data_IF_015638040394
#
_entry.id   IF_015638040394
#
_cell.length_a   1.000
_cell.length_b   1.000
_cell.length_c   1.000
_cell.angle_alpha   90.00
_cell.angle_beta   90.00
_cell.angle_gamma   90.00
#
_symmetry.space_group_name_H-M   'P 1'
#
loop_
_entity.id
_entity.type
_entity.pdbx_description
1 polymer ?
#
# COMPACT_ATOMS: atom_id res chain seq x y z
N UNK A 1 -1.01 -18.07 -18.03
CA UNK A 1 -1.06 -18.13 -16.08
C UNK A 1 0.55 -18.62 -16.08
N UNK A 2 1.21 -17.43 -15.23
CA UNK A 2 2.26 -18.19 -14.58
C UNK A 2 1.67 -19.12 -13.15
N UNK A 3 1.64 -20.08 -13.11
CA UNK A 3 1.42 -20.36 -11.73
C UNK A 3 2.66 -20.84 -10.78
N UNK A 4 2.81 -19.93 -9.90
CA UNK A 4 3.82 -19.97 -9.03
C UNK A 4 3.82 -20.69 -7.98
N UNK A 5 4.55 -22.05 -7.52
CA UNK A 5 3.86 -22.79 -5.95
C UNK A 5 4.12 -21.89 -5.09
N UNK A 6 3.12 -22.32 -4.23
CA UNK A 6 3.37 -21.89 -2.48
C UNK A 6 4.67 -21.49 -2.45
N UNK A 7 4.88 -20.05 -1.51
CA UNK A 7 5.81 -19.70 -1.26
C UNK A 7 6.02 -19.63 -0.01
N UNK A 8 7.29 -19.59 0.60
CA UNK A 8 7.07 -19.53 2.39
C UNK A 8 8.19 -18.78 2.12
N UNK A 9 7.62 -17.53 3.37
CA UNK A 9 8.43 -16.39 3.60
C UNK A 9 8.55 -16.62 5.13
N UNK A 10 9.77 -16.52 5.69
CA UNK A 10 10.13 -16.30 6.96
C UNK A 10 11.11 -15.19 7.10
N UNK A 11 10.94 -14.67 8.41
CA UNK A 11 11.87 -13.80 8.45
C UNK A 11 12.08 -13.89 9.94
N UNK A 12 13.53 -13.79 10.26
CA UNK A 12 14.11 -13.95 11.52
C UNK A 12 15.14 -13.30 11.79
N UNK A 13 14.67 -11.97 13.06
CA UNK A 13 15.89 -10.48 13.03
C UNK A 13 17.03 -10.72 13.82
N UNK A 14 17.34 -12.79 14.07
CA UNK A 14 18.33 -12.72 15.28
C UNK A 14 19.49 -11.95 15.17
N UNK A 15 19.82 -11.65 13.81
CA UNK A 15 21.35 -11.17 13.35
C UNK A 15 21.40 -9.47 12.83
N UNK A 16 20.55 -8.98 13.12
CA UNK A 16 20.62 -7.96 13.09
C UNK A 16 21.17 -6.42 13.99
N UNK A 17 21.47 -4.90 13.99
CA UNK A 17 21.14 -4.59 15.02
C UNK A 17 20.15 -4.30 15.80
N UNK A 18 20.25 -3.49 16.99
CA UNK A 18 19.08 -3.14 17.66
C UNK A 18 18.48 -1.60 17.23
N UNK A 19 17.13 -1.47 16.82
CA UNK A 19 16.52 -0.78 16.32
C UNK A 19 16.64 -0.35 15.27
N UNK A 20 16.60 -1.45 14.44
CA UNK A 20 15.93 -1.36 12.80
C UNK A 20 14.77 -2.05 12.19
N UNK A 21 13.93 -1.77 11.55
CA UNK A 21 13.00 -2.45 10.68
C UNK A 21 13.24 -3.62 9.99
N UNK A 22 12.90 -4.91 9.90
CA UNK A 22 12.98 -6.00 9.07
C UNK A 22 11.72 -6.31 8.15
N UNK A 23 12.04 -6.50 6.66
CA UNK A 23 10.96 -6.41 5.64
C UNK A 23 11.37 -7.50 5.24
N UNK A 24 10.07 -8.44 5.16
CA UNK A 24 9.86 -9.54 4.23
C UNK A 24 8.81 -9.75 3.77
N UNK A 25 8.88 -9.28 2.27
CA UNK A 25 8.14 -9.35 1.06
C UNK A 25 8.24 -10.45 0.42
N UNK A 26 6.91 -10.89 -0.35
CA UNK A 26 6.80 -11.07 -1.73
C UNK A 26 6.69 -10.08 -2.58
N UNK A 27 7.50 -9.83 -3.78
CA UNK A 27 7.15 -8.76 -4.63
C UNK A 27 6.93 -9.40 -6.05
N UNK A 28 6.03 -8.44 -6.61
CA UNK A 28 6.13 -8.37 -7.90
C UNK A 28 6.51 -7.05 -8.56
N UNK A 29 7.60 -7.46 -9.73
CA UNK A 29 8.03 -5.97 -10.31
C UNK A 29 7.64 -6.43 -12.22
N UNK A 30 6.93 -5.65 -13.10
CA UNK A 30 6.42 -5.82 -13.98
C UNK A 30 8.12 -5.72 -14.74
N UNK A 31 8.51 -6.65 -15.47
CA UNK A 31 9.79 -6.83 -16.06
C UNK A 31 11.29 -6.43 -15.53
N UNK A 32 12.21 -7.63 -15.07
CA UNK A 32 13.30 -7.59 -15.15
C UNK A 32 13.45 -8.39 -15.88
N UNK A 33 14.09 -7.10 -17.15
CA UNK A 33 14.37 -7.76 -18.52
C UNK A 33 15.90 -9.05 -18.03
N UNK A 34 15.04 -10.22 -18.23
CA UNK A 34 16.41 -10.92 -18.50
C UNK A 34 16.33 -11.56 -19.83
N UNK A 35 17.39 -11.15 -20.88
CA UNK A 35 17.38 -11.07 -22.59
C UNK A 35 17.97 -12.33 -22.49
N UNK A 36 17.10 -13.59 -22.35
CA UNK A 36 17.01 -14.68 -23.36
C UNK A 36 15.73 -14.95 -24.28
N UNK A 37 15.68 -14.11 -25.73
CA UNK A 37 15.49 -14.59 -26.66
C UNK A 37 13.92 -15.79 -26.34
N UNK A 38 13.40 -16.05 -26.12
CA UNK A 38 11.55 -16.95 -26.01
C UNK A 38 11.22 -15.62 -25.56
N UNK A 39 9.77 -16.23 -26.69
CA UNK A 39 8.12 -15.39 -26.32
C UNK A 39 8.27 -14.89 -24.90
N UNK A 40 8.65 -13.44 -24.96
CA UNK A 40 7.64 -12.17 -23.67
C UNK A 40 6.25 -11.95 -24.45
N UNK A 41 5.26 -12.64 -23.53
CA UNK A 41 4.40 -12.01 -23.12
C UNK A 41 4.95 -10.69 -22.97
N UNK A 42 4.92 -9.39 -22.95
CA UNK A 42 5.21 -8.34 -22.12
C UNK A 42 4.25 -7.97 -20.90
N UNK A 43 4.87 -8.51 -20.01
CA UNK A 43 4.06 -8.39 -18.54
C UNK A 43 3.75 -6.63 -18.55
N UNK A 44 2.51 -5.92 -18.88
CA UNK A 44 2.04 -5.15 -18.69
C UNK A 44 1.70 -4.55 -17.03
N UNK A 45 2.47 -3.55 -17.05
CA UNK A 45 2.40 -2.24 -15.79
C UNK A 45 1.25 -2.14 -15.42
N UNK A 46 0.49 -2.56 -13.98
CA UNK A 46 -0.90 -2.60 -13.26
C UNK A 46 -1.12 -0.85 -13.61
N UNK A 47 -2.09 -0.47 -14.02
CA UNK A 47 -2.42 0.86 -13.65
C UNK A 47 -4.18 1.29 -13.56
N UNK A 48 -4.16 1.85 -12.38
CA UNK A 48 -5.46 2.39 -12.32
C UNK A 48 -6.45 3.07 -13.01
N UNK A 49 -7.32 2.54 -13.07
CA UNK A 49 -8.38 1.79 -12.56
C UNK A 49 -8.44 0.26 -12.42
N UNK A 50 -7.72 -0.12 -14.00
CA UNK A 50 -8.26 -1.29 -14.47
C UNK A 50 -7.28 -2.30 -13.79
N UNK A 51 -7.16 -2.86 -12.82
CA UNK A 51 -6.65 -4.10 -12.58
C UNK A 51 -7.17 -4.92 -11.03
N UNK A 52 -7.19 -6.10 -10.81
CA UNK A 52 -7.32 -6.71 -10.02
C UNK A 52 -6.17 -7.57 -9.60
N UNK A 53 -5.93 -7.52 -7.98
CA UNK A 53 -4.77 -8.99 -7.61
C UNK A 53 -5.69 -9.75 -7.11
N UNK A 54 -4.85 -11.09 -7.81
CA UNK A 54 -5.84 -12.07 -6.94
C UNK A 54 -4.66 -13.35 -5.89
N UNK A 55 -4.54 -14.15 -4.74
CA UNK A 55 -3.80 -14.51 -4.03
C UNK A 55 -4.28 -14.75 -2.93
N UNK A 56 -3.83 -16.30 -2.82
CA UNK A 56 -4.00 -17.24 -1.37
C UNK A 56 -3.03 -16.77 -0.26
N UNK A 57 -3.09 -15.98 0.91
CA UNK A 57 -2.24 -15.76 2.10
C UNK A 57 -3.01 -16.52 3.38
N UNK A 58 -1.69 -16.98 3.85
CA UNK A 58 -1.88 -17.79 5.07
C UNK A 58 -1.01 -17.03 6.10
N UNK A 59 -0.91 -16.16 7.08
CA UNK A 59 -0.18 -16.12 8.09
C UNK A 59 0.33 -16.66 9.16
N UNK A 60 0.93 -17.04 9.47
CA UNK A 60 1.49 -18.53 10.63
C UNK A 60 2.14 -17.71 11.57
N UNK A 61 2.39 -16.70 11.46
CA UNK A 61 3.19 -16.07 12.67
C UNK A 61 3.38 -15.01 12.11
N UNK A 62 2.98 -13.78 12.91
CA UNK A 62 2.43 -12.29 12.35
C UNK A 62 3.62 -10.93 12.70
N UNK A 63 4.69 -11.63 13.23
CA UNK A 63 5.92 -10.72 13.52
C UNK A 63 6.04 -9.66 14.73
N UNK A 64 4.62 -9.91 15.76
CA UNK A 64 4.44 -9.17 17.05
C UNK A 64 3.56 -8.13 17.14
N UNK A 65 3.05 -7.52 18.29
CA UNK A 65 1.73 -6.78 18.04
C UNK A 65 1.97 -5.44 17.35
N UNK A 66 3.10 -4.65 17.10
CA UNK A 66 3.68 -3.77 16.25
C UNK A 66 4.47 -3.73 14.76
N UNK A 67 4.19 -5.14 14.58
CA UNK A 67 4.45 -5.34 12.94
C UNK A 67 3.36 -4.69 11.99
N UNK A 68 3.70 -4.33 11.12
CA UNK A 68 2.78 -3.62 9.99
C UNK A 68 2.73 -5.13 8.85
N UNK A 69 1.84 -5.66 8.88
CA UNK A 69 1.73 -6.77 7.96
C UNK A 69 0.99 -6.10 6.56
N UNK A 70 1.48 -6.00 5.88
CA UNK A 70 0.77 -5.62 4.40
C UNK A 70 0.16 -6.53 3.53
N UNK A 71 -1.69 -6.72 3.60
CA UNK A 71 -2.16 -7.42 2.65
C UNK A 71 -1.90 -7.17 1.39
N UNK A 72 -1.36 -5.60 1.16
CA UNK A 72 -1.07 -4.92 -0.10
C UNK A 72 0.33 -3.87 0.12
N UNK A 73 0.85 -3.70 -0.11
CA UNK A 73 1.91 -2.76 -0.59
C UNK A 73 2.32 -2.26 -1.78
N UNK A 74 2.07 -1.16 -2.54
CA UNK A 74 2.17 -0.90 -4.14
C UNK A 74 3.06 0.70 -3.80
N UNK A 75 3.72 0.22 -4.79
CA UNK A 75 4.99 1.57 -5.39
C UNK A 75 4.64 1.86 -6.14
N UNK A 76 4.84 3.42 -6.42
CA UNK A 76 4.83 4.20 -7.68
C UNK A 76 6.00 5.36 -7.51
N UNK A 77 5.74 6.25 -8.78
CA UNK A 77 6.38 7.10 -9.13
C UNK A 77 5.30 8.26 -10.05
N UNK A 78 5.16 9.40 -9.39
CA UNK A 78 4.96 10.37 -10.42
C UNK A 78 5.11 11.82 -9.76
N UNK A 79 4.94 12.88 -10.73
CA UNK A 79 5.24 14.45 -10.11
C UNK A 79 4.17 14.98 -9.32
N UNK A 80 4.09 15.88 -8.35
CA UNK A 80 3.12 16.50 -7.75
C UNK A 80 1.90 17.17 -9.13
N UNK A 81 2.95 17.69 -10.02
CA UNK A 81 1.76 18.20 -11.71
C UNK A 81 1.63 17.07 -12.49
N UNK A 82 1.93 15.80 -12.08
CA UNK A 82 1.35 14.64 -12.82
C UNK A 82 1.85 14.01 -13.79
N UNK A 83 2.93 14.84 -13.99
CA UNK A 83 4.15 14.20 -14.74
C UNK A 83 4.94 12.82 -14.23
N UNK A 84 4.99 11.44 -15.52
CA UNK A 84 6.01 10.40 -14.80
C UNK A 84 7.05 11.04 -14.22
N UNK A 85 7.80 10.34 -13.57
CA UNK A 85 9.12 10.54 -12.90
C UNK A 85 10.07 10.73 -13.95
N UNK A 86 11.24 11.24 -13.71
CA UNK A 86 12.14 11.14 -14.70
C UNK A 86 13.78 10.56 -13.97
N UNK A 87 13.98 10.52 -12.57
CA UNK A 87 14.92 10.45 -12.04
C UNK A 87 15.21 11.74 -11.08
N UNK A 88 14.15 13.02 -11.41
CA UNK A 88 14.32 14.18 -10.36
C UNK A 88 14.06 13.80 -9.12
N UNK A 89 15.84 13.93 -8.01
CA UNK A 89 15.47 13.52 -6.62
C UNK A 89 14.77 14.76 -5.90
N UNK A 90 14.46 15.95 -6.80
CA UNK A 90 13.91 16.98 -6.17
C UNK A 90 12.29 17.29 -6.35
N UNK A 91 11.76 16.75 -7.61
CA UNK A 91 10.59 17.12 -8.05
C UNK A 91 9.86 15.44 -8.35
N UNK A 92 10.30 14.24 -8.36
CA UNK A 92 9.68 12.84 -8.32
C UNK A 92 9.79 12.84 -6.64
N UNK A 93 8.31 12.12 -6.65
CA UNK A 93 7.66 11.56 -5.64
C UNK A 93 7.36 10.30 -5.73
N UNK A 94 8.04 9.10 -4.62
CA UNK A 94 7.59 8.07 -4.51
C UNK A 94 6.39 7.96 -3.38
N UNK A 95 5.34 6.63 -4.21
CA UNK A 95 4.61 7.16 -3.40
C UNK A 95 3.74 5.73 -3.46
N UNK A 96 3.37 5.64 -1.77
CA UNK A 96 2.83 4.09 -1.18
C UNK A 96 1.79 4.46 -1.02
N UNK A 97 1.02 3.03 -1.43
CA UNK A 97 -0.34 2.30 -1.15
C UNK A 97 -0.29 1.10 -0.43
N UNK A 98 -0.91 1.42 0.66
CA UNK A 98 -0.83 0.09 1.53
C UNK A 98 -2.14 -0.28 2.49
N UNK A 99 -2.07 -1.22 2.98
CA UNK A 99 -3.15 -1.81 3.53
C UNK A 99 -2.60 -2.47 4.27
N UNK A 100 -2.60 -2.80 6.02
CA UNK A 100 -2.29 -3.29 7.09
C UNK A 100 -3.18 -4.05 8.00
N UNK A 101 -3.15 -5.39 7.76
CA UNK A 101 -3.98 -6.35 8.48
C UNK A 101 -3.54 -6.84 9.82
N UNK A 102 -2.76 -6.45 10.62
CA UNK A 102 -2.61 -6.94 11.66
C UNK A 102 -3.50 -6.17 12.82
N UNK A 103 -4.23 -7.32 13.28
CA UNK A 103 -5.64 -6.56 14.10
C UNK A 103 -5.15 -5.55 15.31
N UNK A 104 -3.64 -5.51 15.61
CA UNK A 104 -3.45 -5.14 16.42
C UNK A 104 -3.22 -3.58 16.89
N UNK A 105 -3.00 -3.23 14.99
CA UNK A 105 -2.37 -1.56 14.48
C UNK A 105 -3.89 -0.68 14.95
N UNK A 106 -3.88 -0.10 16.09
CA UNK A 106 -4.94 1.17 15.78
C UNK A 106 -4.91 2.56 15.17
N UNK A 107 -5.80 2.50 14.48
CA UNK A 107 -5.20 4.27 13.32
C UNK A 107 -4.63 5.37 14.16
N UNK A 108 -3.75 6.05 13.41
CA UNK A 108 -3.44 7.27 14.48
C UNK A 108 -4.15 8.49 13.72
N UNK A 109 -5.09 7.98 12.46
CA UNK A 109 -6.04 9.45 12.09
C UNK A 109 -7.20 9.00 12.83
N UNK A 110 -7.83 10.19 13.21
CA UNK A 110 -8.74 10.72 14.48
C UNK A 110 -9.29 11.70 14.45
N UNK A 111 -10.62 12.04 14.76
CA UNK A 111 -10.63 13.52 14.59
C UNK A 111 -10.31 14.50 15.60
N UNK A 112 -9.64 14.16 16.33
CA UNK A 112 -8.25 14.75 17.47
C UNK A 112 -7.14 14.79 16.90
N UNK A 113 -6.79 14.50 15.81
CA UNK A 113 -5.45 14.18 15.04
C UNK A 113 -5.82 14.50 13.82
N UNK A 114 -6.38 15.37 13.15
CA UNK A 114 -6.35 15.46 11.37
C UNK A 114 -5.46 15.65 10.50
N UNK A 115 -3.83 15.92 11.24
CA UNK A 115 -2.56 15.76 10.29
C UNK A 115 -2.23 15.08 9.39
N UNK A 116 -2.65 13.35 10.21
CA UNK A 116 -2.40 12.18 9.80
C UNK A 116 -3.55 11.38 8.83
N UNK A 117 -4.92 12.07 9.05
CA UNK A 117 -5.75 11.87 7.76
C UNK A 117 -5.42 12.50 6.31
N UNK A 118 -6.18 12.42 5.59
CA UNK A 118 -6.03 12.36 4.51
C UNK A 118 -7.23 13.71 4.22
N UNK A 119 -6.98 14.11 3.20
CA UNK A 119 -8.01 15.46 3.31
C UNK A 119 -9.36 15.09 3.00
N UNK A 120 -9.80 14.26 2.31
CA UNK A 120 -11.03 13.39 2.28
C UNK A 120 -11.16 12.00 1.75
N UNK A 121 -11.88 11.24 1.94
CA UNK A 121 -12.24 10.01 1.74
C UNK A 121 -13.55 10.33 0.10
N UNK A 122 -13.26 9.23 -0.65
CA UNK A 122 -13.67 9.21 -1.64
C UNK A 122 -14.68 8.04 -1.76
N UNK A 123 -15.67 7.43 -1.58
CA UNK A 123 -16.58 6.47 -2.22
C UNK A 123 -16.75 6.54 -3.59
N UNK A 124 -17.08 4.92 -3.70
CA UNK A 124 -17.07 4.20 -4.74
C UNK A 124 -18.09 5.26 -5.41
N UNK A 125 -19.39 5.68 -5.81
CA UNK A 125 -19.97 6.58 -6.65
C UNK A 125 -19.15 7.73 -6.67
N UNK A 126 -18.03 8.50 -5.96
CA UNK A 126 -17.20 9.49 -6.58
C UNK A 126 -17.53 10.40 -5.58
N UNK A 127 -18.51 10.61 -4.58
CA UNK A 127 -18.82 11.09 -3.33
C UNK A 127 -17.38 11.42 -2.58
N UNK A 128 -17.33 12.66 -2.08
CA UNK A 128 -16.00 13.29 -0.98
C UNK A 128 -16.61 13.58 0.13
N UNK A 129 -16.24 13.15 0.81
CA UNK A 129 -16.23 13.60 2.65
C UNK A 129 -14.57 14.39 3.41
N UNK A 130 -14.78 15.01 3.62
CA UNK A 130 -13.61 16.00 4.13
C UNK A 130 -13.72 15.67 5.64
N UNK A 131 -11.78 15.36 5.65
CA UNK A 131 -11.85 15.08 7.12
C UNK A 131 -12.13 15.64 8.56
N UNK A 132 -12.88 17.19 8.21
CA UNK A 132 -13.27 17.86 9.06
C UNK A 132 -14.87 18.06 9.32
N UNK A 133 -15.57 16.78 8.69
CA UNK A 133 -17.11 16.31 9.06
C UNK A 133 -16.61 15.10 9.97
N UNK A 134 -16.48 15.40 11.01
CA UNK A 134 -16.06 14.02 12.23
C UNK A 134 -17.55 12.97 12.51
N UNK A 135 -18.23 13.19 11.69
CA UNK A 135 -19.64 12.40 11.57
C UNK A 135 -19.40 11.28 10.52
N UNK A 136 -19.09 11.86 9.39
CA UNK A 136 -19.28 11.19 8.08
C UNK A 136 -17.99 10.53 7.87
N UNK A 137 -16.76 11.57 8.18
CA UNK A 137 -15.49 10.75 7.77
C UNK A 137 -14.99 9.45 8.44
N UNK A 138 -14.18 8.73 7.20
CA UNK A 138 -14.44 7.25 8.26
C UNK A 138 -13.10 6.58 8.38
N UNK A 139 -12.53 7.57 10.07
CA UNK A 139 -11.11 7.61 10.24
C UNK A 139 -10.40 6.18 10.90
N UNK A 140 -11.40 5.25 11.43
CA UNK A 140 -11.30 4.01 11.66
C UNK A 140 -10.42 3.40 10.21
N UNK A 141 -11.35 3.87 8.81
CA UNK A 141 -10.45 3.01 8.07
C UNK A 141 -8.75 3.40 7.43
N UNK A 142 -8.17 4.33 7.86
CA UNK A 142 -6.95 5.21 7.35
C UNK A 142 -5.56 4.50 9.15
N UNK A 143 -5.04 4.39 8.86
CA UNK A 143 -4.03 4.56 9.90
C UNK A 143 -3.05 5.82 9.85
N UNK A 144 -2.35 6.25 8.63
CA UNK A 144 -1.63 7.00 8.23
C UNK A 144 -1.80 7.81 6.97
N UNK A 145 -1.80 9.30 6.33
CA UNK A 145 -1.01 9.70 5.87
C UNK A 145 -0.31 10.54 6.11
N UNK A 146 0.64 10.65 5.33
CA UNK A 146 1.70 11.72 5.06
C UNK A 146 2.06 12.01 3.53
N UNK A 147 2.78 13.23 3.31
CA UNK A 147 2.31 14.15 2.29
C UNK A 147 3.89 14.46 1.91
N UNK A 148 3.97 14.53 0.49
CA UNK A 148 5.38 14.85 -0.17
C UNK A 148 5.56 16.39 0.61
N UNK A 149 7.09 16.25 0.88
CA UNK A 149 8.16 17.40 1.12
C UNK A 149 8.06 18.15 0.32
N UNK A 150 7.93 18.29 -0.89
CA UNK A 150 8.03 19.17 -2.09
C UNK A 150 6.68 19.52 -2.67
N UNK A 151 5.93 19.27 -1.71
CA UNK A 151 4.07 19.69 -2.11
C UNK A 151 3.63 20.84 -1.66
N UNK A 152 3.72 22.09 -2.94
CA UNK A 152 3.11 23.61 -2.29
C UNK A 152 2.01 23.76 -1.66
N UNK A 153 1.06 23.18 -2.33
CA UNK A 153 -0.14 23.47 -1.51
C UNK A 153 -0.99 22.46 -0.47
N UNK A 154 -0.47 21.82 0.35
CA UNK A 154 -1.09 21.21 1.56
C UNK A 154 -1.82 22.01 1.63
N UNK A 155 -3.01 21.01 2.11
CA UNK A 155 -4.47 21.66 3.24
C UNK A 155 -4.19 21.45 4.72
N UNK A 156 -3.81 22.53 5.54
CA UNK A 156 -3.55 22.15 7.00
C UNK A 156 -4.39 21.82 7.57
N UNK A 157 -4.45 20.98 9.01
CA UNK A 157 -3.26 20.25 9.18
C UNK A 157 -2.86 19.27 8.39
N UNK A 158 -1.52 18.99 7.96
CA UNK A 158 -0.92 17.95 7.22
C UNK A 158 0.64 17.80 8.18
N UNK A 159 0.98 16.17 7.45
CA UNK A 159 2.48 15.87 8.19
C UNK A 159 2.86 15.32 7.16
N UNK A 160 4.38 15.78 6.82
CA UNK A 160 5.22 15.65 6.17
C UNK A 160 5.91 14.20 6.20
N UNK A 161 6.42 13.26 5.04
CA UNK A 161 6.67 12.19 5.27
C UNK A 161 8.28 12.33 5.72
N UNK A 162 8.46 10.70 6.66
CA UNK A 162 9.95 11.56 7.13
C UNK A 162 11.32 11.33 6.14
N UNK A 163 12.15 12.33 6.07
CA UNK A 163 13.02 12.46 4.66
C UNK A 163 14.48 11.31 5.66
N UNK A 164 14.26 11.53 6.34
CA UNK A 164 15.70 10.56 7.14
C UNK A 164 15.49 9.04 6.58
N UNK A 165 14.09 8.50 6.25
CA UNK A 165 14.41 7.05 6.07
C UNK A 165 14.26 6.89 4.45
N UNK A 166 14.14 8.16 3.52
CA UNK A 166 14.98 8.15 2.13
C UNK A 166 14.69 9.73 2.18
N UNK A 167 16.06 10.32 1.56
CA UNK A 167 16.43 11.52 0.92
C UNK A 167 15.35 11.87 -0.46
N UNK A 168 14.60 11.21 -1.10
CA UNK A 168 13.74 11.84 -2.18
C UNK A 168 12.37 11.81 -0.81
N UNK A 169 11.06 13.07 -1.86
CA UNK A 169 10.19 13.20 -1.63
C UNK A 169 9.23 11.64 -1.31
N UNK A 170 8.36 11.53 -0.81
CA UNK A 170 7.49 10.17 -0.55
C UNK A 170 6.31 10.88 0.07
N UNK A 171 5.37 9.93 -0.31
CA UNK A 171 3.96 10.23 0.17
C UNK A 171 3.36 8.79 0.58
N UNK A 172 2.87 8.53 1.37
CA UNK A 172 2.42 7.11 2.13
C UNK A 172 0.75 7.39 2.60
N UNK A 173 0.15 6.39 1.97
CA UNK A 173 -1.21 6.20 2.58
C UNK A 173 -1.31 4.79 2.99
N UNK A 174 -1.56 4.71 4.58
CA UNK A 174 -1.57 3.48 4.85
C UNK A 174 -3.33 3.53 5.19
N UNK A 175 -4.05 2.16 4.96
CA UNK A 175 -5.27 2.26 5.32
C UNK A 175 -5.37 0.52 6.20
N UNK A 176 -6.77 0.52 6.83
CA UNK A 176 -6.90 -0.27 7.73
C UNK A 176 -8.28 -1.12 7.44
N UNK A 177 -8.37 -2.29 7.86
CA UNK A 177 -9.77 -2.88 7.53
C UNK A 177 -11.04 -2.21 7.71
N UNK A 178 -11.87 -1.96 6.93
CA UNK A 178 -13.15 -1.07 7.38
C UNK A 178 -14.10 -1.53 6.33
N UNK A 179 -15.40 -1.24 6.86
CA UNK A 179 -16.55 -2.08 5.75
C UNK A 179 -16.52 -0.75 4.28
N UNK A 180 -16.20 0.42 4.48
CA UNK A 180 -16.09 1.04 3.70
C UNK A 180 -15.15 0.55 2.50
N UNK A 181 -14.25 -0.55 2.62
CA UNK A 181 -13.32 -1.06 1.50
C UNK A 181 -14.23 -2.16 0.76
N UNK A 182 -15.17 -2.54 1.28
CA UNK A 182 -15.94 -4.10 1.08
C UNK A 182 -16.68 -4.17 -0.74
N UNK A 183 -16.50 -3.14 -1.42
CA UNK A 183 -17.15 -3.21 -2.54
C UNK A 183 -15.40 -3.34 -3.97
N UNK A 184 -14.22 -3.44 -2.95
CA UNK A 184 -13.06 -3.36 -3.60
C UNK A 184 -12.92 -5.22 -3.21
N UNK A 185 -13.31 -5.80 -2.53
CA UNK A 185 -12.89 -6.53 -1.85
C UNK A 185 -12.09 -7.19 -0.81
N UNK A 186 -11.45 -5.54 -0.51
CA UNK A 186 -10.73 -5.99 0.99
C UNK A 186 -11.11 -6.49 2.54
N UNK A 187 -10.48 -6.27 3.06
CA UNK A 187 -11.01 -6.72 4.55
C UNK A 187 -11.87 -5.40 5.20
N UNK A 188 -13.02 -6.45 6.03
CA UNK A 188 -14.36 -5.11 6.44
C UNK A 188 -14.05 -4.97 7.68
N UNK A 189 -12.91 -6.00 8.79
CA UNK A 189 -12.74 -5.66 9.89
C UNK A 189 -11.76 -6.68 10.83
N UNK A 190 -11.03 -5.82 11.05
CA UNK A 190 -9.94 -5.95 11.73
C UNK A 190 -9.97 -7.57 12.14
N UNK A 191 -8.46 -8.27 11.51
CA UNK A 191 -8.49 -9.93 12.27
C UNK A 191 -8.85 -10.73 10.56
N UNK A 192 -9.53 -9.90 9.61
CA UNK A 192 -9.59 -10.87 8.58
C UNK A 192 -8.52 -11.22 8.15
N UNK A 193 -8.15 -12.14 7.51
CA UNK A 193 -7.10 -12.58 6.65
C UNK A 193 -5.57 -12.60 8.03
N UNK A 194 -5.92 -12.84 9.12
CA UNK A 194 -4.68 -12.87 9.64
C UNK A 194 -4.88 -14.11 10.06
N UNK A 195 -3.68 -14.23 11.32
CA UNK A 195 -3.19 -15.56 11.98
C UNK A 195 -4.64 -16.41 11.91
N UNK A 196 -4.89 -17.90 11.50
CA UNK A 196 -5.44 -18.37 11.49
C UNK A 196 -6.93 -19.01 10.60
N UNK A 197 -6.61 -17.45 10.19
CA UNK A 197 -7.77 -17.06 8.57
C UNK A 197 -6.97 -17.33 7.39
N UNK A 198 -6.67 -18.39 7.22
CA UNK A 198 -6.39 -18.42 5.34
C UNK A 198 -7.14 -18.05 4.63
N UNK A 199 -6.68 -17.29 3.69
CA UNK A 199 -7.83 -16.60 2.85
C UNK A 199 -7.21 -16.37 1.15
N UNK A 200 -8.02 -16.63 -0.17
CA UNK A 200 -8.21 -16.45 -0.97
C UNK A 200 -8.57 -14.55 -1.14
N UNK A 201 -8.13 -13.81 -1.29
CA UNK A 201 -8.24 -12.35 -1.67
C UNK A 201 -8.32 -12.38 -3.56
N UNK A 202 -9.15 -11.87 -3.52
CA UNK A 202 -9.36 -11.42 -5.22
C UNK A 202 -9.56 -9.66 -4.77
N UNK A 203 -8.63 -8.81 -5.20
CA UNK A 203 -8.50 -7.50 -4.70
C UNK A 203 -9.08 -6.72 -6.00
N UNK A 204 -10.02 -5.55 -5.76
CA UNK A 204 -9.88 -4.53 -6.67
C UNK A 204 -8.90 -3.34 -6.99
N UNK A 205 -7.86 -3.65 -6.48
CA UNK A 205 -6.80 -3.00 -6.34
C UNK A 205 -6.53 -1.61 -7.02
N UNK A 206 -6.93 -1.83 -8.74
CA UNK A 206 -6.98 -0.73 -9.73
C UNK A 206 -8.21 0.33 -9.26
N UNK A 207 -9.44 -0.27 -8.88
CA UNK A 207 -10.60 1.02 -8.37
C UNK A 207 -10.21 1.54 -6.73
N UNK A 208 -9.35 0.90 -5.78
CA UNK A 208 -9.06 0.60 -5.08
C UNK A 208 -8.25 2.01 -5.29
N UNK A 209 -7.09 2.04 -5.61
CA UNK A 209 -5.89 2.92 -5.45
C UNK A 209 -6.27 4.43 -6.70
N UNK A 210 -7.32 4.08 -7.28
CA UNK A 210 -7.68 5.60 -7.84
C UNK A 210 -8.67 6.42 -7.42
N UNK A 211 -9.37 5.56 -5.80
CA UNK A 211 -10.35 6.33 -5.25
C UNK A 211 -9.13 7.16 -3.53
N UNK A 212 -8.26 6.77 -3.58
CA UNK A 212 -6.66 6.59 -2.78
C UNK A 212 -6.78 8.29 -3.32
N UNK A 213 -6.91 8.90 -1.60
CA UNK A 213 -6.11 10.27 -2.14
C UNK A 213 -4.30 10.15 -2.10
N UNK A 214 -3.95 11.02 -2.93
CA UNK A 214 -2.89 10.90 -3.45
C UNK A 214 -2.91 12.71 -4.25
N UNK A 215 -1.66 13.44 -2.93
CA UNK A 215 -1.56 15.04 -3.29
C UNK A 215 -0.84 14.90 -4.85
N UNK A 216 -1.65 16.01 -5.17
CA UNK A 216 -1.17 16.75 -6.99
C UNK A 216 -1.87 18.18 -6.62
N UNK A 217 -0.83 18.83 -7.20
CA UNK A 217 -0.74 20.56 -7.36
C UNK A 217 -2.08 20.57 -8.06
N UNK A 218 -2.98 21.80 -7.39
CA UNK A 218 -4.12 22.27 -8.07
C UNK A 218 -3.70 22.82 -9.45
N UNK A 219 -4.90 22.82 -10.68
CA UNK A 219 -4.98 23.17 -12.16
C UNK A 219 -3.84 22.30 -12.68
N UNK A 220 -3.26 21.13 -11.82
CA UNK A 220 -2.62 20.09 -12.93
C UNK A 220 -2.97 18.65 -13.70
N UNK A 221 -2.64 18.34 -14.48
CA UNK A 221 -3.26 17.18 -15.23
C UNK A 221 -3.47 16.01 -13.85
N UNK A 222 -4.08 14.96 -14.24
CA UNK A 222 -4.30 13.92 -13.22
C UNK A 222 -2.94 13.03 -13.68
N UNK A 223 -2.50 12.14 -12.79
CA UNK A 223 -1.11 11.86 -12.56
C UNK A 223 -1.57 10.20 -13.37
N UNK A 224 -1.36 9.93 -14.22
CA UNK A 224 -1.42 8.05 -14.43
C UNK A 224 -0.34 7.24 -13.27
N UNK A 225 -1.51 6.34 -12.73
CA UNK A 225 -1.16 5.38 -11.45
C UNK A 225 -0.98 4.24 -12.25
N UNK A 226 0.32 4.24 -12.54
CA UNK A 226 1.35 2.54 -12.73
C UNK A 226 2.12 2.29 -11.48
N UNK A 227 1.63 1.02 -11.23
CA UNK A 227 2.43 0.65 -9.87
C UNK A 227 3.30 -0.10 -10.38
N UNK A 228 4.57 0.25 -10.38
CA UNK A 228 6.30 -0.71 -10.63
C UNK A 228 6.36 -1.70 -9.38
N UNK A 229 5.64 -1.59 -8.44
CA UNK A 229 5.93 -2.73 -7.37
C UNK A 229 4.41 -2.91 -6.90
N UNK A 230 4.32 -4.64 -6.55
CA UNK A 230 2.97 -4.96 -5.89
C UNK A 230 3.20 -6.10 -4.93
N UNK A 231 3.39 -5.64 -3.48
CA UNK A 231 4.37 -6.40 -2.79
C UNK A 231 3.17 -6.84 -1.49
N UNK A 232 3.37 -8.02 -0.61
CA UNK A 232 2.91 -8.54 0.29
C UNK A 232 3.76 -8.96 1.45
N UNK A 233 3.79 -8.78 2.88
CA UNK A 233 4.50 -9.23 3.62
C UNK A 233 4.65 -8.37 4.98
N UNK A 234 5.48 -8.35 5.50
CA UNK A 234 5.63 -7.65 6.80
C UNK A 234 6.63 -6.94 7.16
N UNK A 235 6.53 -5.89 7.59
CA UNK A 235 7.46 -5.23 8.59
C UNK A 235 7.49 -5.20 9.83
N UNK A 236 8.41 -5.65 10.26
CA UNK A 236 8.68 -5.92 11.83
C UNK A 236 9.65 -5.08 12.87
N UNK A 237 8.86 -4.54 13.72
CA UNK A 237 10.39 -3.68 14.52
C UNK A 237 10.72 -4.76 15.07
N UNK A 238 12.38 -4.31 15.35
CA UNK A 238 13.21 -5.26 15.82
C UNK A 238 13.21 -5.62 17.40
N UNK A 239 12.07 -6.47 18.09
CA UNK A 239 12.22 -6.51 19.29
C UNK A 239 12.45 -8.43 19.56
N UNK A 240 12.92 -8.46 20.58
CA UNK A 240 13.21 -9.85 21.04
C UNK A 240 11.98 -10.88 20.99
N UNK A 241 12.55 -12.01 20.24
CA UNK A 241 11.72 -13.37 20.14
C UNK A 241 10.37 -12.65 19.10
N UNK A 242 10.53 -11.80 17.93
CA UNK A 242 9.29 -11.29 16.78
C UNK A 242 10.15 -12.30 15.44
N UNK A 243 9.08 -13.08 15.33
CA UNK A 243 9.41 -13.71 13.93
C UNK A 243 8.12 -14.01 13.36
N UNK A 244 8.19 -13.91 11.79
CA UNK A 244 7.10 -13.44 11.02
C UNK A 244 6.82 -14.85 10.01
N UNK A 245 6.18 -15.37 9.86
CA UNK A 245 6.18 -16.32 8.76
C UNK A 245 4.46 -16.23 8.26
N UNK A 246 4.56 -17.14 6.81
CA UNK A 246 3.70 -16.73 6.14
C UNK A 246 3.49 -17.26 4.84
N UNK A 247 2.91 -17.53 3.78
CA UNK A 247 2.91 -18.39 2.84
C UNK A 247 2.27 -17.32 2.02
N UNK A 248 2.19 -17.72 0.83
CA UNK A 248 1.30 -16.68 -0.68
C UNK A 248 1.54 -18.07 -1.53
N UNK A 249 0.51 -18.26 -2.49
CA UNK A 249 -0.08 -18.95 -3.42
C UNK A 249 -0.83 -18.48 -4.21
N UNK A 250 -1.44 -19.15 -5.70
CA UNK A 250 -2.26 -18.37 -6.39
C UNK A 250 -1.90 -16.96 -7.12
N UNK A 251 -1.09 -16.59 -6.76
CA UNK A 251 -0.90 -14.97 -7.05
C UNK A 251 -0.96 -14.63 -8.69
N UNK A 252 -1.77 -14.00 -8.66
CA UNK A 252 -2.16 -13.75 -10.13
C UNK A 252 -2.12 -11.79 -10.37
N UNK A 253 -1.87 -11.01 -11.26
CA UNK A 253 -2.41 -9.80 -11.63
C UNK A 253 -3.26 -9.88 -12.70
N UNK A 254 -4.53 -9.57 -12.23
CA UNK A 254 -5.84 -9.51 -13.47
C UNK A 254 -5.97 -8.13 -14.01
N UNK A 255 -5.56 -7.82 -15.75
CA UNK A 255 -5.70 -6.90 -16.45
C UNK A 255 -7.02 -7.27 -17.45
N UNK A 256 -7.65 -6.48 -17.57
CA UNK A 256 -8.98 -6.67 -18.30
C UNK A 256 -8.39 -6.65 -19.77
N UNK A 257 -8.62 -7.53 -20.93
CA UNK A 257 -8.60 -7.13 -22.58
C UNK A 257 -8.88 -6.10 -22.98
N UNK A 258 -8.50 -5.20 -23.51
CA UNK A 258 -8.57 -4.27 -24.14
C UNK A 258 -9.96 -4.34 -25.23
#
# INVERSE_FOLDING_TARGET
MMHRNRLKCRSNPANISQGRWVYTSFTYKPNKLVSDGVDVHYMQIPESPNFKVRFTLNVINGGGPSSQFYLMDMVSCWKNDGKPCDGNVTSDVTRYSEMIINPNISSWCHPTNLNVCPPYHTFPDGTRIHRNDTARFPYAAYHLYCSPGNAEHLEVPYSLCDPYSNPQPQEILQILPHPVWVEYGYPTKQGEGWIGDPRTWELDVGRLSQSLYFYQDPGTSPARRQWMSIDLGTEIFKAPNQVAEWTVSDFDIIIPEQ
#
